data_IF_490045096977
#
_entry.id   IF_490045096977
#
_cell.length_a   1.000
_cell.length_b   1.000
_cell.length_c   1.000
_cell.angle_alpha   90.00
_cell.angle_beta   90.00
_cell.angle_gamma   90.00
#
_symmetry.space_group_name_H-M   'P 1'
#
loop_
_entity.id
_entity.type
_entity.pdbx_description
1 polymer ?
#
# COMPACT_ATOMS: atom_id res chain seq x y z
N UNK A 1 24.89 -7.58 15.12
CA UNK A 1 23.38 -7.29 15.74
C UNK A 1 22.13 -7.35 14.91
N UNK A 2 20.91 -7.96 14.91
CA UNK A 2 20.11 -8.31 13.87
C UNK A 2 18.63 -7.05 15.22
N UNK A 3 18.84 -6.19 14.38
CA UNK A 3 18.02 -4.76 15.12
C UNK A 3 16.66 -5.09 15.11
N UNK A 4 16.39 -5.83 14.48
CA UNK A 4 14.82 -6.35 14.24
C UNK A 4 14.82 -7.09 15.93
N UNK A 5 15.58 -7.82 16.31
CA UNK A 5 14.74 -7.98 17.90
C UNK A 5 14.72 -7.31 18.90
N UNK A 6 14.96 -5.92 18.54
CA UNK A 6 14.93 -4.90 19.49
C UNK A 6 14.22 -3.99 19.79
N UNK A 7 12.84 -4.78 18.75
CA UNK A 7 11.42 -4.26 18.87
C UNK A 7 10.96 -4.47 19.45
N UNK A 8 10.05 -4.02 20.26
CA UNK A 8 8.87 -4.49 21.10
C UNK A 8 7.57 -5.38 20.28
N UNK A 9 7.48 -6.54 20.51
CA UNK A 9 7.01 -7.96 20.12
C UNK A 9 5.76 -7.04 18.99
N UNK A 10 4.90 -6.32 19.47
CA UNK A 10 4.21 -5.27 17.97
C UNK A 10 4.79 -5.16 17.14
N UNK A 11 5.48 -4.50 17.46
CA UNK A 11 5.84 -3.90 16.19
C UNK A 11 6.91 -4.95 15.10
N UNK A 12 7.36 -6.01 16.08
CA UNK A 12 7.69 -7.28 14.94
C UNK A 12 6.83 -8.29 14.39
N UNK A 13 5.96 -7.95 15.32
CA UNK A 13 4.40 -8.55 14.45
C UNK A 13 4.11 -7.59 13.45
N UNK A 14 4.13 -6.18 13.33
CA UNK A 14 3.69 -5.37 12.06
C UNK A 14 5.02 -5.63 11.19
N UNK A 15 6.39 -5.15 11.54
CA UNK A 15 7.15 -5.44 10.14
C UNK A 15 7.14 -7.55 9.60
N UNK A 16 6.91 -8.11 10.51
CA UNK A 16 6.44 -9.52 9.99
C UNK A 16 5.82 -9.92 9.06
N UNK A 17 4.54 -9.11 9.07
CA UNK A 17 3.37 -8.81 8.93
C UNK A 17 3.61 -8.44 7.12
N UNK A 18 3.52 -8.90 6.23
CA UNK A 18 3.43 -8.99 4.84
C UNK A 18 1.86 -8.19 4.69
N UNK A 19 0.89 -8.85 5.33
CA UNK A 19 -0.54 -8.00 5.13
C UNK A 19 -0.64 -6.60 4.47
N UNK A 20 0.04 -5.50 5.17
CA UNK A 20 0.64 -3.99 4.13
C UNK A 20 0.65 -4.17 3.04
N UNK A 21 2.10 -4.61 2.69
CA UNK A 21 2.61 -4.72 1.52
C UNK A 21 1.63 -5.34 0.74
N UNK A 22 0.71 -6.41 0.83
CA UNK A 22 -0.15 -7.29 -0.17
C UNK A 22 -1.07 -6.50 -0.16
N UNK A 23 -1.55 -5.87 1.05
CA UNK A 23 -2.85 -4.79 0.95
C UNK A 23 -2.97 -3.86 -0.38
N UNK A 24 -1.58 -3.26 -0.07
CA UNK A 24 -1.21 -2.22 -1.10
C UNK A 24 -1.32 -2.61 -2.65
N UNK A 25 -0.62 -3.50 -2.73
CA UNK A 25 -0.17 -4.70 -3.78
C UNK A 25 -1.45 -4.69 -4.78
N UNK A 26 -2.23 -5.20 -3.83
CA UNK A 26 -3.86 -5.49 -4.40
C UNK A 26 -4.17 -3.96 -5.22
N UNK A 27 -4.02 -2.94 -4.36
CA UNK A 27 -4.87 -1.84 -4.36
C UNK A 27 -4.16 -1.49 -6.10
N UNK A 28 -2.77 -1.81 -6.08
CA UNK A 28 -2.16 -1.43 -7.08
C UNK A 28 -2.47 -2.20 -8.60
N UNK A 29 -2.60 -3.39 -8.24
CA UNK A 29 -2.95 -4.27 -9.37
C UNK A 29 -4.27 -4.14 -10.21
N UNK A 30 -5.34 -3.95 -8.76
CA UNK A 30 -6.77 -3.35 -9.50
C UNK A 30 -6.78 -1.94 -10.19
N UNK A 31 -6.02 -0.72 -9.73
CA UNK A 31 -5.56 0.20 -10.38
C UNK A 31 -5.37 -0.04 -11.89
N UNK A 32 -4.12 -0.68 -11.97
CA UNK A 32 -3.84 -1.08 -13.16
C UNK A 32 -4.43 -2.03 -14.38
N UNK A 33 -5.14 -2.86 -13.58
CA UNK A 33 -6.32 -3.90 -14.47
C UNK A 33 -6.90 -3.03 -15.31
N UNK A 34 -7.50 -2.08 -14.99
CA UNK A 34 -8.58 -0.88 -15.42
C UNK A 34 -7.81 0.31 -16.66
N UNK A 35 -6.50 -0.06 -16.70
CA UNK A 35 -5.99 0.74 -17.62
C UNK A 35 -5.11 -0.88 -18.01
N UNK A 36 -4.80 -1.01 -19.34
CA UNK A 36 -3.98 -1.76 -19.76
C UNK A 36 -2.97 -1.34 -20.55
N UNK A 37 -2.98 -0.17 -21.19
CA UNK A 37 -2.23 0.72 -22.41
C UNK A 37 -2.20 2.00 -21.39
N UNK A 38 -0.67 2.56 -21.40
CA UNK A 38 -0.37 3.85 -20.72
C UNK A 38 0.38 4.31 -21.29
N UNK A 39 -0.07 6.15 -21.75
CA UNK A 39 0.91 6.84 -23.17
C UNK A 39 2.08 6.77 -23.16
N UNK A 40 2.40 7.19 -21.43
CA UNK A 40 3.87 7.75 -21.57
C UNK A 40 3.68 7.41 -19.67
N UNK A 41 5.26 7.20 -19.38
CA UNK A 41 5.65 6.98 -18.13
C UNK A 41 4.93 7.93 -16.90
N UNK A 42 4.90 8.55 -17.42
CA UNK A 42 4.40 10.19 -16.35
C UNK A 42 2.99 9.56 -15.96
N UNK A 43 2.21 9.33 -16.48
CA UNK A 43 0.65 8.77 -17.01
C UNK A 43 0.58 7.23 -15.65
N UNK A 44 1.50 6.47 -16.16
CA UNK A 44 1.62 5.67 -15.31
C UNK A 44 1.59 6.42 -13.80
N UNK A 45 2.52 6.64 -13.46
CA UNK A 45 3.50 7.22 -12.40
C UNK A 45 2.16 7.93 -11.64
N UNK A 46 1.08 9.13 -12.26
CA UNK A 46 0.14 9.88 -11.66
C UNK A 46 -1.12 8.67 -11.74
N UNK A 47 -1.19 7.68 -11.98
CA UNK A 47 -2.10 6.60 -11.66
C UNK A 47 -1.94 5.75 -10.65
N UNK A 48 -0.92 5.29 -10.03
CA UNK A 48 -0.07 4.98 -8.98
C UNK A 48 -0.24 5.68 -7.94
N UNK A 49 0.28 7.38 -8.13
CA UNK A 49 -0.01 7.86 -6.87
C UNK A 49 -1.65 8.32 -6.59
N UNK A 50 -2.53 8.19 -7.45
CA UNK A 50 -3.52 8.73 -7.09
C UNK A 50 -4.38 6.88 -6.28
N UNK A 51 -3.90 5.76 -6.92
CA UNK A 51 -4.45 4.64 -6.40
C UNK A 51 -4.34 4.77 -5.01
N UNK A 52 -3.03 5.20 -4.75
CA UNK A 52 -2.40 4.91 -2.92
C UNK A 52 -2.98 5.97 -2.20
N UNK A 53 -3.38 7.27 -2.83
CA UNK A 53 -3.90 8.26 -1.99
C UNK A 53 -5.37 7.88 -2.01
N UNK A 54 -6.05 7.63 -2.99
CA UNK A 54 -7.37 7.04 -2.34
C UNK A 54 -7.50 5.86 -1.50
N UNK A 55 -6.43 5.01 -1.39
CA UNK A 55 -6.19 3.69 -0.52
C UNK A 55 -6.11 3.87 0.87
N UNK A 56 -5.42 5.38 0.69
CA UNK A 56 -4.64 6.07 2.02
C UNK A 56 -6.34 6.69 2.94
N UNK A 57 -6.67 7.58 2.14
CA UNK A 57 -8.13 8.13 2.33
C UNK A 57 -9.24 7.00 2.77
N UNK A 58 -9.52 5.77 2.30
CA UNK A 58 -10.26 5.14 2.88
C UNK A 58 -9.99 4.22 3.95
N UNK A 59 -8.69 3.79 4.71
CA UNK A 59 -7.95 4.02 5.65
C UNK A 59 -8.28 4.46 6.88
N UNK A 60 -8.23 6.49 6.55
CA UNK A 60 -8.10 7.20 7.19
C UNK A 60 -9.76 6.97 7.91
N UNK A 61 -10.83 6.90 7.09
CA UNK A 61 -12.44 7.06 6.93
C UNK A 61 -12.78 5.83 7.92
N UNK A 62 -11.85 5.02 8.11
CA UNK A 62 -12.75 3.62 8.81
C UNK A 62 -12.41 3.82 10.35
N UNK A 63 -11.98 5.02 10.83
CA UNK A 63 -12.23 4.85 12.23
C UNK A 63 -13.75 4.93 12.47
N UNK A 64 -14.07 4.18 13.65
CA UNK A 64 -15.43 3.08 13.91
C UNK A 64 -16.02 4.63 15.32
N UNK A 65 -17.31 4.92 14.98
CA UNK A 65 -17.72 5.77 16.10
C UNK A 65 -17.52 5.23 17.42
#
# INVERSE_FOLDING_TARGET
MNTFFGYPPDIRKAIYTTNAIESLNSVLRAAIKKRKVFPTDDSVRKVVYLAIKDAAKKRGERTPP
#
